data_IF_898940271788
#
_entry.id   IF_898940271788
#
_cell.length_a   1.000
_cell.length_b   1.000
_cell.length_c   1.000
_cell.angle_alpha   90.00
_cell.angle_beta   90.00
_cell.angle_gamma   90.00
#
_symmetry.space_group_name_H-M   'P 1'
#
loop_
_entity.id
_entity.type
_entity.pdbx_description
1 polymer ?
#
# COMPACT_ATOMS: atom_id res chain seq x y z
N UNK A 1 4.73 -22.36 -11.62
CA UNK A 1 3.57 -20.98 -11.06
C UNK A 1 4.55 -20.09 -10.47
N UNK A 2 4.27 -18.97 -10.90
CA UNK A 2 4.77 -17.60 -10.75
C UNK A 2 3.57 -16.89 -10.01
N UNK A 3 3.52 -17.23 -8.41
CA UNK A 3 2.95 -16.02 -7.54
C UNK A 3 3.19 -14.78 -7.52
N UNK A 4 2.33 -14.08 -8.07
CA UNK A 4 2.64 -12.63 -8.24
C UNK A 4 1.69 -11.69 -7.62
N UNK A 5 1.79 -10.81 -6.95
CA UNK A 5 0.80 -10.00 -6.10
C UNK A 5 0.05 -9.09 -6.73
N UNK A 6 -1.37 -8.97 -6.94
CA UNK A 6 -1.47 -8.27 -7.58
C UNK A 6 -1.96 -6.81 -7.69
N UNK A 7 -2.81 -5.99 -7.78
CA UNK A 7 -2.97 -4.51 -7.47
C UNK A 7 -3.33 -3.82 -8.24
N UNK A 8 -4.10 -2.56 -8.16
CA UNK A 8 -3.66 -1.38 -9.31
C UNK A 8 -4.19 0.30 -7.96
N UNK A 9 -3.66 0.75 -9.06
CA UNK A 9 -3.55 2.51 -8.12
C UNK A 9 -4.61 3.36 -9.28
N UNK A 10 -5.70 3.67 -8.13
CA UNK A 10 -7.18 3.89 -8.13
C UNK A 10 -6.97 5.63 -8.62
N UNK A 11 -5.68 6.01 -7.61
CA UNK A 11 -6.13 7.71 -7.95
C UNK A 11 -4.32 7.86 -7.31
N UNK A 12 -3.77 9.40 -8.22
CA UNK A 12 -2.88 9.29 -8.05
C UNK A 12 -2.35 10.95 -8.23
N UNK A 13 -2.25 11.65 -6.99
CA UNK A 13 -1.94 13.00 -7.01
C UNK A 13 -1.54 13.77 -5.80
N UNK A 14 -2.62 14.57 -4.71
CA UNK A 14 -2.44 14.44 -3.47
C UNK A 14 -2.39 13.72 -2.54
N UNK A 15 -3.32 12.28 -2.68
CA UNK A 15 -2.95 11.39 -2.35
C UNK A 15 -3.06 10.34 -3.57
N UNK A 16 -1.97 8.88 -2.71
CA UNK A 16 -2.31 7.65 -3.89
C UNK A 16 -2.97 7.06 -3.17
N UNK A 17 -4.17 6.34 -3.66
CA UNK A 17 -5.12 5.41 -3.30
C UNK A 17 -4.71 4.36 -4.19
N UNK A 18 -5.46 2.94 -3.79
CA UNK A 18 -5.16 1.87 -4.53
C UNK A 18 -5.37 0.54 -3.51
N UNK A 19 -4.99 -0.59 -4.52
CA UNK A 19 -5.43 -1.76 -3.71
C UNK A 19 -4.14 -2.50 -4.07
N UNK A 20 -3.69 -3.70 -2.87
CA UNK A 20 -2.74 -4.47 -2.96
C UNK A 20 -3.04 -6.09 -2.23
N UNK A 21 -3.00 -7.03 -2.89
CA UNK A 21 -4.09 -8.32 -2.69
C UNK A 21 -2.63 -9.71 -3.38
N UNK A 22 -2.47 -10.89 -2.31
CA UNK A 22 -1.56 -11.56 -2.76
C UNK A 22 -2.40 -13.36 -3.18
N UNK A 23 -3.21 -13.35 -3.92
CA UNK A 23 -3.54 -14.55 -4.10
C UNK A 23 -3.35 -15.98 -3.23
N UNK A 24 -1.83 -15.87 -3.40
CA UNK A 24 -1.00 -16.92 -2.35
C UNK A 24 -1.70 -16.95 -1.42
N UNK A 25 -1.58 -15.53 -0.51
CA UNK A 25 -1.79 -15.57 1.06
C UNK A 25 -3.10 -14.69 1.54
N UNK A 26 -4.16 -14.96 0.60
CA UNK A 26 -5.78 -13.97 0.54
C UNK A 26 -5.83 -12.75 2.35
N UNK A 27 -5.36 -13.60 2.94
CA UNK A 27 -5.80 -12.85 4.40
C UNK A 27 -4.51 -12.05 4.18
N UNK A 28 -3.47 -12.42 3.94
CA UNK A 28 -2.58 -11.04 4.24
C UNK A 28 -2.21 -9.28 3.77
N UNK A 29 -2.75 -9.28 4.69
CA UNK A 29 -1.85 -7.55 4.50
C UNK A 29 -0.88 -7.27 3.71
N UNK A 30 -1.04 -6.56 2.34
CA UNK A 30 0.89 -6.29 1.64
C UNK A 30 0.88 -4.83 2.32
N UNK A 31 2.10 -4.38 2.29
CA UNK A 31 2.65 -3.60 2.72
C UNK A 31 3.18 -2.57 1.32
N UNK A 32 2.17 -1.83 1.21
CA UNK A 32 2.90 -0.76 0.19
C UNK A 32 3.58 0.11 0.62
N UNK A 33 4.56 0.82 -0.91
CA UNK A 33 5.52 1.40 -0.33
C UNK A 33 5.45 2.49 -1.37
N UNK A 34 5.37 3.80 -1.39
CA UNK A 34 5.14 5.02 -2.48
C UNK A 34 6.43 5.40 -2.15
N UNK A 35 6.37 5.54 -3.17
CA UNK A 35 8.48 6.40 -3.41
C UNK A 35 7.63 7.65 -4.50
N UNK A 36 8.58 8.93 -4.21
CA UNK A 36 7.86 10.21 -4.92
C UNK A 36 8.60 11.12 -4.25
N UNK A 37 8.85 12.34 -5.84
CA UNK A 37 9.63 13.27 -5.68
C UNK A 37 11.14 13.00 -5.88
N UNK A 38 11.86 14.07 -5.86
CA UNK A 38 13.15 13.96 -5.93
C UNK A 38 14.20 15.50 -4.61
N UNK A 39 14.48 14.84 -4.11
CA UNK A 39 15.31 13.25 -3.74
C UNK A 39 13.35 12.46 -3.21
N UNK A 40 13.92 10.98 -3.75
CA UNK A 40 12.85 10.43 -3.31
C UNK A 40 12.30 10.25 -2.58
N UNK A 41 10.42 10.58 -1.78
CA UNK A 41 10.41 9.89 -0.40
C UNK A 41 9.42 8.80 -0.24
N UNK A 42 9.68 8.05 0.43
CA UNK A 42 9.44 6.85 0.55
C UNK A 42 7.95 7.28 1.96
N UNK A 43 7.25 6.40 1.44
CA UNK A 43 6.25 6.05 2.56
C UNK A 43 5.38 4.94 2.49
N UNK A 44 5.04 4.37 3.64
CA UNK A 44 5.09 2.94 4.01
C UNK A 44 3.46 2.94 4.31
N UNK A 45 2.24 1.88 3.93
CA UNK A 45 1.29 2.27 4.35
C UNK A 45 1.07 0.34 4.27
N UNK A 46 -0.35 0.04 4.59
CA UNK A 46 -1.14 -1.34 5.27
C UNK A 46 -2.38 -0.96 4.08
N UNK A 47 -1.90 -2.30 3.14
CA UNK A 47 -3.08 -2.53 2.20
C UNK A 47 -3.98 -3.32 3.37
N UNK A 48 -4.71 -2.72 4.53
CA UNK A 48 -5.74 -3.23 5.40
C UNK A 48 -6.95 -2.59 5.08
N UNK A 49 -7.02 -1.14 4.53
CA UNK A 49 -8.49 -1.25 4.11
C UNK A 49 -9.75 -2.22 3.24
N UNK A 50 -10.92 -1.88 4.23
CA UNK A 50 -12.07 -2.58 3.07
C UNK A 50 -12.20 -2.17 2.19
N UNK A 51 -12.75 -2.75 1.33
CA UNK A 51 -12.90 -2.42 -0.31
C UNK A 51 -14.22 -3.35 -0.69
N UNK A 52 -15.77 -2.88 -0.60
CA UNK A 52 -16.52 -4.19 -0.78
C UNK A 52 -16.47 -4.28 -2.09
N UNK A 53 -15.97 -3.86 -3.40
CA UNK A 53 -15.72 -4.36 -4.36
C UNK A 53 -14.85 -5.05 -4.43
N UNK A 54 -13.62 -5.45 -3.95
CA UNK A 54 -12.49 -6.26 -3.52
C UNK A 54 -13.07 -7.98 -2.95
N UNK A 55 -14.05 -7.31 -2.24
CA UNK A 55 -14.70 -8.50 -1.20
C UNK A 55 -15.36 -9.38 -2.64
N UNK A 56 -16.40 -8.30 -3.23
CA UNK A 56 -17.32 -8.94 -4.28
C UNK A 56 -16.50 -9.60 -5.34
N UNK A 57 -14.90 -9.15 -5.42
CA UNK A 57 -14.27 -9.94 -6.22
C UNK A 57 -13.84 -10.85 -6.52
N UNK A 58 -13.79 -11.42 -4.93
CA UNK A 58 -12.96 -12.64 -4.11
C UNK A 58 -11.79 -12.79 -3.60
N UNK A 59 -11.11 -11.38 -3.74
CA UNK A 59 -9.94 -11.07 -3.21
C UNK A 59 -9.77 -11.02 -1.82
N UNK A 60 -9.67 -12.13 -0.99
CA UNK A 60 -9.63 -12.03 0.53
C UNK A 60 -11.10 -11.91 0.65
N UNK A 61 -10.51 -10.73 2.02
CA UNK A 61 -11.65 -10.51 2.87
C UNK A 61 -12.22 -8.62 2.08
N UNK A 62 -11.74 -8.72 1.20
CA UNK A 62 -11.47 -6.99 0.33
C UNK A 62 -10.63 -6.03 1.45
N UNK A 63 -10.60 -6.40 2.50
CA UNK A 63 -9.16 -5.93 2.97
C UNK A 63 -8.24 -5.41 2.68
N UNK A 64 -7.75 -4.78 1.21
CA UNK A 64 -6.82 -4.70 0.53
C UNK A 64 -6.58 -3.45 -0.25
N UNK A 65 -7.35 -2.59 0.22
CA UNK A 65 -7.45 -1.19 -0.26
C UNK A 65 -6.17 -0.34 0.59
N UNK A 66 -5.81 0.45 0.35
CA UNK A 66 -4.42 1.84 0.70
C UNK A 66 -5.09 3.10 0.13
N UNK A 67 -4.77 4.09 1.31
CA UNK A 67 -4.54 5.16 0.84
C UNK A 67 -3.66 6.34 1.69
N UNK A 68 -2.54 6.62 1.08
CA UNK A 68 -1.21 7.34 1.48
C UNK A 68 -2.09 8.88 1.18
N UNK A 69 -1.47 9.86 1.71
CA UNK A 69 -1.58 11.37 2.11
C UNK A 69 -0.36 11.81 1.24
N UNK A 70 -0.09 12.19 0.16
CA UNK A 70 1.20 12.68 -0.82
C UNK A 70 1.48 14.09 0.14
N UNK A 71 0.24 15.23 0.61
CA UNK A 71 0.31 16.70 1.21
C UNK A 71 1.06 16.44 2.65
N UNK A 72 2.02 17.11 2.47
CA UNK A 72 2.46 17.40 3.48
C UNK A 72 2.97 16.73 4.23
N UNK A 73 3.59 15.30 3.65
CA UNK A 73 4.20 13.78 4.60
C UNK A 73 5.62 14.88 5.36
N UNK A 74 6.18 14.66 6.68
CA UNK A 74 7.15 15.26 7.02
C UNK A 74 8.45 14.73 6.42
N UNK A 75 9.23 15.91 6.54
CA UNK A 75 10.75 15.05 6.76
C UNK A 75 11.25 14.83 7.63
N UNK A 76 10.80 13.59 7.30
CA UNK A 76 11.10 12.84 8.83
C UNK A 76 12.70 12.72 8.12
N UNK A 77 13.60 13.67 8.98
CA UNK A 77 14.70 13.63 9.91
C UNK A 77 14.31 12.84 11.03
N UNK A 78 14.15 11.41 10.59
CA UNK A 78 14.54 10.63 12.23
C UNK A 78 15.47 9.65 11.82
N UNK A 79 16.75 10.01 12.49
CA UNK A 79 17.82 9.11 12.72
C UNK A 79 17.28 8.73 13.96
N UNK A 80 17.41 6.99 13.67
CA UNK A 80 17.54 6.19 15.02
C UNK A 80 16.38 4.95 14.51
N UNK A 81 16.50 3.81 14.83
CA UNK A 81 17.87 2.68 15.90
C UNK A 81 17.76 1.30 15.00
N UNK A 82 18.87 0.77 15.01
CA UNK A 82 19.58 -0.43 15.25
C UNK A 82 18.90 -1.72 14.58
N UNK A 83 20.17 -2.37 14.07
CA UNK A 83 20.34 -3.50 14.30
C UNK A 83 22.23 -3.53 14.74
N UNK A 84 21.50 -4.49 15.67
CA UNK A 84 23.34 -5.78 16.00
C UNK A 84 22.80 -6.67 15.45
#
# INVERSE_FOLDING_TARGET
MSIEPEGCLDLVGSQVAGWAWLPAEPDRRLRVEVLFGDPPLRVETLADQHRPDLEAAGKGDGRHGFTVSVVGAPRSGALGVARG
#
